data_IF_602029253062
#
_entry.id   IF_602029253062
#
_cell.length_a   1.000
_cell.length_b   1.000
_cell.length_c   1.000
_cell.angle_alpha   90.00
_cell.angle_beta   90.00
_cell.angle_gamma   90.00
#
_symmetry.space_group_name_H-M   'P 1'
#
loop_
_entity.id
_entity.type
_entity.pdbx_description
1 polymer ?
#
# COMPACT_ATOMS: atom_id res chain seq x y z
N UNK A 1 9.36 -8.26 19.69
CA UNK A 1 10.68 -8.00 19.63
C UNK A 1 11.45 -6.52 20.13
N UNK A 2 12.49 -6.71 20.31
CA UNK A 2 13.60 -5.93 21.39
C UNK A 2 15.02 -5.40 20.61
N UNK A 3 15.11 -4.31 21.04
CA UNK A 3 16.45 -4.07 20.24
C UNK A 3 17.56 -4.61 21.58
N UNK A 4 18.99 -4.53 20.64
CA UNK A 4 19.83 -5.11 20.98
C UNK A 4 19.89 -4.20 22.61
N UNK A 5 19.50 -3.54 23.44
CA UNK A 5 19.31 -2.78 24.72
C UNK A 5 18.44 -3.93 25.47
N UNK A 6 17.94 -4.63 24.99
CA UNK A 6 15.96 -5.08 25.79
C UNK A 6 15.06 -4.42 25.64
N UNK A 7 15.18 -2.60 25.09
CA UNK A 7 14.18 -2.43 24.89
C UNK A 7 12.94 -2.90 23.69
N UNK A 8 11.54 -2.82 24.01
CA UNK A 8 10.60 -3.06 23.23
C UNK A 8 10.33 -2.30 21.54
N UNK A 9 10.68 -2.96 20.67
CA UNK A 9 10.59 -2.39 19.06
C UNK A 9 9.53 -1.10 19.27
N UNK A 10 8.69 -1.71 20.06
CA UNK A 10 7.39 -0.73 20.16
C UNK A 10 7.67 0.71 20.88
N UNK A 11 8.21 0.64 22.05
CA UNK A 11 8.89 1.95 22.77
C UNK A 11 10.13 2.64 22.14
N UNK A 12 10.67 1.73 21.43
CA UNK A 12 11.58 2.57 20.16
C UNK A 12 11.28 3.54 19.51
N UNK A 13 10.00 3.29 18.52
CA UNK A 13 8.95 3.75 17.58
C UNK A 13 8.53 4.78 18.60
N UNK A 14 7.66 4.97 19.93
CA UNK A 14 6.89 5.47 20.72
C UNK A 14 7.82 6.78 20.57
N UNK A 15 9.28 6.48 21.33
CA UNK A 15 10.34 7.71 21.87
C UNK A 15 10.81 8.63 20.37
N UNK A 16 10.52 7.58 19.55
CA UNK A 16 11.01 9.19 18.35
C UNK A 16 9.34 9.77 17.97
N UNK A 17 8.49 9.71 18.45
CA UNK A 17 7.63 10.25 18.19
C UNK A 17 6.38 9.40 17.15
N UNK A 18 7.15 8.67 16.83
CA UNK A 18 6.16 7.95 15.54
C UNK A 18 5.04 6.81 16.05
N UNK A 19 4.05 6.18 15.28
CA UNK A 19 3.03 5.63 15.79
C UNK A 19 3.62 4.14 15.50
N UNK A 20 3.58 3.33 15.88
CA UNK A 20 3.91 1.59 15.48
C UNK A 20 2.41 0.85 14.65
N UNK A 21 2.75 0.47 13.79
CA UNK A 21 1.95 -0.19 12.86
C UNK A 21 1.65 -1.93 12.75
N UNK A 22 1.15 -2.42 12.41
CA UNK A 22 1.44 -4.16 12.45
C UNK A 22 0.85 -4.91 10.94
N UNK A 23 1.44 -5.15 10.32
CA UNK A 23 0.79 -5.99 9.21
C UNK A 23 -0.24 -7.33 9.38
N UNK A 24 -1.69 -7.32 9.13
CA UNK A 24 -2.46 -8.15 9.88
C UNK A 24 -2.59 -9.27 8.56
N UNK A 25 -2.43 -9.35 7.65
CA UNK A 25 -3.17 -10.36 6.60
C UNK A 25 -2.01 -11.48 7.05
N UNK A 26 -2.30 -12.89 6.25
CA UNK A 26 -1.58 -13.88 6.65
C UNK A 26 -1.11 -14.69 5.01
N UNK A 27 -1.15 -13.96 4.24
CA UNK A 27 -1.09 -14.37 2.76
C UNK A 27 -2.14 -14.61 2.19
N UNK A 28 -1.47 -15.38 0.71
CA UNK A 28 -2.43 -15.68 -0.52
C UNK A 28 -3.27 -16.95 -0.60
N UNK A 29 -4.19 -17.12 -0.95
CA UNK A 29 -4.85 -18.79 -1.34
C UNK A 29 -5.66 -18.12 -2.61
N UNK A 30 -5.12 -19.08 -3.52
CA UNK A 30 -5.48 -19.23 -5.28
C UNK A 30 -7.43 -19.03 -5.25
N UNK A 31 -7.44 -18.73 -6.07
CA UNK A 31 -9.01 -18.41 -6.39
C UNK A 31 -9.31 -19.48 -7.40
N UNK A 32 -9.74 -21.09 -7.40
CA UNK A 32 -10.11 -21.90 -8.10
C UNK A 32 -8.64 -22.32 -8.60
N UNK A 33 -8.99 -22.53 -9.89
CA UNK A 33 -7.69 -23.08 -10.49
C UNK A 33 -6.89 -21.71 -11.72
N UNK A 34 -6.99 -21.16 -11.20
CA UNK A 34 -6.62 -19.16 -11.83
C UNK A 34 -5.42 -18.62 -11.07
N UNK A 35 -4.93 -17.81 -11.55
CA UNK A 35 -3.79 -16.71 -11.30
C UNK A 35 -4.31 -16.18 -10.54
N UNK A 36 -5.41 -16.05 -9.86
CA UNK A 36 -5.85 -15.09 -9.26
C UNK A 36 -5.74 -15.53 -7.81
N UNK A 37 -5.55 -14.29 -6.67
CA UNK A 37 -5.81 -14.92 -5.04
C UNK A 37 -6.91 -14.04 -4.58
N UNK A 38 -7.00 -14.65 -3.11
CA UNK A 38 -7.57 -13.60 -2.07
C UNK A 38 -6.73 -13.85 -1.02
N UNK A 39 -6.63 -12.72 -0.48
CA UNK A 39 -5.48 -12.79 0.75
C UNK A 39 -6.55 -13.32 2.22
N UNK A 40 -5.58 -13.73 2.64
CA UNK A 40 -6.02 -14.35 4.03
C UNK A 40 -5.93 -13.75 5.14
N UNK A 41 -6.61 -14.15 6.52
CA UNK A 41 -6.57 -13.69 7.82
C UNK A 41 -7.57 -12.94 8.49
N UNK A 42 -8.93 -13.04 7.81
CA UNK A 42 -9.81 -12.67 8.66
C UNK A 42 -10.32 -13.23 10.02
N UNK A 43 -10.10 -14.52 10.05
CA UNK A 43 -10.15 -15.75 10.79
C UNK A 43 -9.07 -15.20 12.49
N UNK A 44 -10.10 -15.47 13.05
CA UNK A 44 -9.36 -15.08 14.85
C UNK A 44 -8.92 -13.32 14.62
N UNK A 45 -9.30 -12.46 13.47
CA UNK A 45 -8.46 -11.23 13.47
C UNK A 45 -8.59 -10.14 14.75
N UNK A 46 -10.42 -10.21 14.89
CA UNK A 46 -10.47 -9.33 16.11
C UNK A 46 -9.85 -9.96 17.90
N UNK A 47 -9.47 -11.39 17.93
CA UNK A 47 -8.80 -11.57 19.03
C UNK A 47 -7.03 -10.69 18.86
N UNK A 48 -6.44 -11.29 17.81
CA UNK A 48 -5.37 -10.74 17.36
C UNK A 48 -5.11 -9.01 17.65
N UNK A 49 -6.55 -8.23 16.74
CA UNK A 49 -6.39 -6.48 17.04
C UNK A 49 -6.03 -6.28 18.49
N UNK A 50 -7.18 -7.17 19.05
CA UNK A 50 -6.47 -6.69 20.68
C UNK A 50 -5.64 -7.02 21.26
N UNK A 51 -4.73 -8.05 21.35
CA UNK A 51 -3.39 -8.54 21.43
C UNK A 51 -2.50 -7.05 21.24
N UNK A 52 -2.57 -6.89 20.02
CA UNK A 52 -1.71 -5.60 18.84
C UNK A 52 -1.94 -4.35 19.52
N UNK A 53 -2.93 -3.86 19.80
CA UNK A 53 -3.36 -2.89 20.26
C UNK A 53 -3.14 -2.70 21.78
N UNK A 54 -2.91 -3.56 22.49
CA UNK A 54 -2.36 -3.66 23.83
C UNK A 54 -0.68 -3.47 24.14
N UNK A 55 -0.22 -3.86 23.54
CA UNK A 55 1.22 -4.11 22.45
C UNK A 55 1.30 -2.52 22.20
N UNK A 56 0.23 -1.59 21.96
CA UNK A 56 0.57 -0.25 21.61
C UNK A 56 0.93 -0.16 19.93
N UNK A 57 0.21 -0.96 19.14
CA UNK A 57 0.00 -0.61 18.09
C UNK A 57 -1.03 0.36 17.45
N UNK A 58 -1.05 1.21 16.32
CA UNK A 58 -1.90 2.15 16.47
C UNK A 58 -2.62 2.31 15.02
N UNK A 59 -2.11 2.04 14.09
CA UNK A 59 -2.72 1.52 12.63
C UNK A 59 -2.10 -0.03 12.22
N UNK A 60 -3.19 -0.56 11.30
CA UNK A 60 -2.37 -2.21 10.81
C UNK A 60 -2.43 -1.71 9.10
N UNK A 61 -2.13 -2.76 8.29
CA UNK A 61 -2.24 -3.19 7.15
C UNK A 61 -2.37 -4.35 6.49
N UNK A 62 -3.23 -4.23 5.46
CA UNK A 62 -3.56 -4.99 4.65
C UNK A 62 -3.64 -4.97 3.27
N UNK A 63 -3.02 -6.19 2.50
CA UNK A 63 -2.47 -6.12 0.88
C UNK A 63 -3.42 -7.09 0.56
N UNK A 64 -4.67 -6.70 -0.26
CA UNK A 64 -4.93 -7.78 -1.37
C UNK A 64 -3.75 -7.58 -2.84
N UNK A 65 -3.84 -8.45 -3.64
CA UNK A 65 -2.92 -8.80 -4.29
C UNK A 65 -4.18 -8.64 -5.96
N UNK A 66 -4.00 -8.07 -7.02
CA UNK A 66 -4.81 -8.01 -8.10
C UNK A 66 -3.52 -8.19 -9.59
N UNK A 67 -3.88 -9.28 -10.12
CA UNK A 67 -3.68 -9.49 -10.99
C UNK A 67 -3.82 -8.86 -12.36
N UNK A 68 -2.96 -8.41 -13.19
CA UNK A 68 -3.83 -7.93 -14.93
C UNK A 68 -3.05 -9.00 -16.04
N UNK A 69 -3.79 -9.53 -16.67
CA UNK A 69 -3.28 -10.68 -17.68
C UNK A 69 -5.16 -11.22 -18.29
N UNK A 70 -4.94 -12.33 -19.37
CA UNK A 70 -5.93 -12.44 -20.60
C UNK A 70 -6.83 -13.42 -19.35
N UNK A 71 -8.03 -12.53 -19.24
CA UNK A 71 -9.43 -12.57 -18.63
C UNK A 71 -9.32 -12.44 -17.13
N UNK A 72 -8.08 -11.36 -16.44
CA UNK A 72 -7.79 -11.21 -15.04
C UNK A 72 -8.08 -9.49 -15.44
N UNK A 73 -8.23 -8.63 -14.21
CA UNK A 73 -8.91 -9.12 -13.06
C UNK A 73 -10.17 -9.69 -13.26
N UNK A 74 -10.86 -10.65 -12.76
CA UNK A 74 -12.29 -11.45 -12.46
C UNK A 74 -12.92 -10.34 -11.90
N UNK A 75 -13.96 -10.44 -12.38
CA UNK A 75 -15.20 -9.42 -11.18
C UNK A 75 -15.20 -10.05 -9.71
N UNK A 76 -15.09 -11.71 -9.72
CA UNK A 76 -14.97 -12.25 -9.05
C UNK A 76 -14.41 -12.05 -7.90
N UNK A 77 -12.59 -12.33 -8.61
CA UNK A 77 -11.42 -11.74 -7.65
C UNK A 77 -11.45 -10.74 -6.90
N UNK A 78 -11.98 -9.46 -7.67
CA UNK A 78 -12.21 -7.75 -7.30
C UNK A 78 -13.06 -8.44 -6.01
N UNK A 79 -14.09 -8.37 -6.45
CA UNK A 79 -15.36 -8.29 -5.15
C UNK A 79 -14.36 -9.03 -3.88
N UNK A 80 -14.26 -10.25 -4.16
CA UNK A 80 -13.63 -11.26 -3.09
C UNK A 80 -12.70 -10.28 -2.10
N UNK A 81 -11.46 -9.86 -2.99
CA UNK A 81 -11.02 -8.72 -2.37
C UNK A 81 -10.95 -7.43 -1.22
N UNK A 82 -12.21 -6.92 -2.43
CA UNK A 82 -12.58 -5.79 -1.60
C UNK A 82 -13.36 -5.80 -0.55
N UNK A 83 -14.28 -7.15 -0.51
CA UNK A 83 -15.11 -7.49 0.07
C UNK A 83 -13.95 -7.30 1.74
N UNK A 84 -13.28 -8.68 1.43
CA UNK A 84 -11.87 -8.78 2.44
C UNK A 84 -11.47 -7.74 2.80
N UNK A 85 -10.99 -6.33 2.17
CA UNK A 85 -10.22 -5.03 2.71
C UNK A 85 -11.42 -4.70 3.47
N UNK A 86 -12.63 -4.43 3.00
CA UNK A 86 -13.59 -3.92 3.55
C UNK A 86 -14.12 -4.27 5.33
N UNK A 87 -14.28 -5.72 5.26
CA UNK A 87 -14.29 -6.63 6.60
C UNK A 87 -13.07 -5.84 7.28
N UNK A 88 -12.16 -6.54 6.86
CA UNK A 88 -11.01 -6.41 7.83
C UNK A 88 -10.81 -4.54 8.18
N UNK A 89 -11.05 -3.56 7.83
CA UNK A 89 -11.26 -2.29 7.93
C UNK A 89 -12.00 -2.35 8.90
N UNK A 90 -13.35 -2.40 9.02
CA UNK A 90 -14.36 -2.60 10.29
C UNK A 90 -13.97 -3.00 11.31
N UNK A 91 -13.48 -4.54 11.41
CA UNK A 91 -13.02 -5.08 12.48
C UNK A 91 -11.38 -4.27 13.47
N UNK A 92 -10.88 -3.38 12.31
CA UNK A 92 -9.48 -2.44 12.95
C UNK A 92 -10.23 -1.46 13.50
N UNK A 93 -11.78 -0.88 12.73
CA UNK A 93 -11.60 0.11 13.28
C UNK A 93 -13.00 0.05 14.79
N UNK A 94 -13.63 -1.33 15.01
CA UNK A 94 -13.83 -1.71 16.23
C UNK A 94 -13.36 -1.81 17.23
N UNK A 95 -11.57 -2.56 16.89
CA UNK A 95 -10.66 -2.12 17.83
C UNK A 95 -9.93 -1.09 17.84
N UNK A 96 -10.26 0.45 17.59
CA UNK A 96 -10.11 1.42 18.04
C UNK A 96 -8.63 1.99 17.39
N UNK A 97 -8.44 1.17 15.97
CA UNK A 97 -7.01 1.25 15.54
C UNK A 97 -7.57 1.50 13.74
N UNK A 98 -6.65 2.36 13.10
CA UNK A 98 -6.62 2.94 12.01
C UNK A 98 -6.36 1.99 10.95
N UNK A 99 -7.48 1.54 9.99
CA UNK A 99 -6.99 0.44 9.02
C UNK A 99 -6.24 1.30 7.66
N UNK A 100 -5.40 0.49 7.29
CA UNK A 100 -4.37 0.64 6.00
C UNK A 100 -4.69 -0.19 4.94
N UNK A 101 -5.95 -0.01 4.09
CA UNK A 101 -6.63 -1.01 2.93
C UNK A 101 -5.19 -0.75 1.55
N UNK A 102 -4.90 -1.71 1.20
CA UNK A 102 -3.70 -2.08 0.29
C UNK A 102 -4.18 -2.68 -0.54
N UNK A 103 -5.15 -2.42 -1.88
CA UNK A 103 -5.27 -2.82 -2.90
C UNK A 103 -4.46 -2.61 -4.12
N UNK A 104 -3.74 -3.49 -4.29
CA UNK A 104 -2.65 -3.38 -5.19
C UNK A 104 -2.63 -4.18 -6.46
N UNK A 105 -2.88 -3.35 -7.58
CA UNK A 105 -2.80 -3.57 -8.93
C UNK A 105 -1.41 -3.98 -9.16
N UNK A 106 -0.68 -5.42 -9.43
CA UNK A 106 0.95 -5.43 -9.72
C UNK A 106 1.12 -4.91 -11.11
N UNK A 107 2.33 -4.80 -11.20
CA UNK A 107 2.80 -4.00 -12.41
C UNK A 107 3.95 -5.13 -13.11
N UNK A 108 3.76 -6.18 -12.51
CA UNK A 108 4.12 -7.46 -13.17
C UNK A 108 3.28 -7.62 -14.18
N UNK A 109 4.29 -8.11 -15.63
CA UNK A 109 3.48 -7.80 -17.03
C UNK A 109 3.55 -7.21 -18.01
N UNK A 110 2.46 -7.15 -19.03
CA UNK A 110 3.28 -6.37 -20.23
C UNK A 110 1.93 -5.65 -20.24
N UNK A 111 0.92 -5.24 -19.20
CA UNK A 111 -0.05 -4.61 -19.76
C UNK A 111 0.10 -2.74 -19.88
N UNK A 112 -0.50 -2.69 -20.85
CA UNK A 112 -0.59 -0.84 -21.08
C UNK A 112 -0.94 0.19 -19.93
N UNK A 113 -0.16 1.45 -19.79
CA UNK A 113 -1.07 1.94 -18.77
C UNK A 113 -2.70 1.86 -18.28
N UNK A 114 -3.19 2.23 -19.66
CA UNK A 114 -4.57 2.01 -19.87
C UNK A 114 -5.31 0.65 -18.98
N UNK A 115 -4.70 -0.18 -19.27
CA UNK A 115 -5.53 -1.81 -18.50
C UNK A 115 -4.75 -1.54 -17.01
N UNK A 116 -4.24 -0.91 -16.68
CA UNK A 116 -3.53 -0.69 -15.33
C UNK A 116 -4.53 0.47 -14.24
N UNK A 117 -5.02 2.00 -15.54
CA UNK A 117 -5.38 2.09 -15.20
C UNK A 117 -7.16 1.89 -15.03
N UNK A 118 -7.88 0.93 -15.90
CA UNK A 118 -9.17 0.68 -15.73
C UNK A 118 -9.12 -0.62 -14.55
N UNK A 119 -8.40 -1.92 -14.51
CA UNK A 119 -7.86 -2.51 -13.43
C UNK A 119 -8.09 -1.75 -11.99
N UNK A 120 -6.88 -0.58 -11.55
CA UNK A 120 -7.16 0.28 -10.16
C UNK A 120 -8.53 0.41 -10.16
N UNK A 121 -9.07 1.44 -11.18
CA UNK A 121 -10.67 1.98 -10.90
C UNK A 121 -11.50 1.23 -11.01
N UNK A 122 -11.54 -0.55 -11.22
CA UNK A 122 -12.74 -1.07 -10.67
C UNK A 122 -12.32 -1.35 -9.55
N UNK A 123 -11.42 -1.75 -9.20
CA UNK A 123 -10.54 -1.95 -7.50
C UNK A 123 -11.32 -0.98 -6.43
N UNK A 124 -10.72 0.33 -6.50
CA UNK A 124 -11.12 1.35 -5.84
C UNK A 124 -12.98 1.57 -6.15
N UNK A 125 -13.45 1.71 -6.72
CA UNK A 125 -14.86 1.66 -7.41
C UNK A 125 -15.68 0.39 -6.30
N UNK A 126 -15.18 -0.90 -6.90
CA UNK A 126 -15.70 -1.52 -5.30
C UNK A 126 -15.10 -1.78 -3.93
N UNK A 127 -13.68 -1.42 -3.74
CA UNK A 127 -13.58 -0.78 -2.43
C UNK A 127 -14.28 -0.22 -1.66
N UNK A 128 -14.26 1.14 -2.64
CA UNK A 128 -15.34 2.28 -1.45
C UNK A 128 -16.69 1.61 -1.22
N UNK A 129 -17.30 1.41 -2.40
CA UNK A 129 -18.83 0.57 -2.65
C UNK A 129 -18.63 -0.30 -1.52
N UNK A 130 -17.83 -0.99 -0.91
CA UNK A 130 -17.79 -2.26 0.54
C UNK A 130 -17.10 -1.79 1.52
N UNK A 131 -16.55 -0.68 1.45
CA UNK A 131 -16.10 0.13 3.03
C UNK A 131 -17.38 0.79 3.14
N UNK A 132 -18.24 1.31 1.86
CA UNK A 132 -19.65 2.07 2.59
C UNK A 132 -20.79 1.43 2.65
N UNK A 133 -20.99 -0.05 2.49
CA UNK A 133 -22.06 -1.03 2.92
C UNK A 133 -21.45 -1.49 4.22
N UNK A 134 -20.59 -1.80 4.45
CA UNK A 134 -20.14 -1.93 5.88
C UNK A 134 -20.05 -0.77 6.92
N UNK A 135 -19.85 0.43 6.63
CA UNK A 135 -20.16 1.37 7.31
C UNK A 135 -19.09 1.68 8.39
N UNK A 136 -17.90 1.72 7.42
CA UNK A 136 -16.53 1.88 7.67
C UNK A 136 -16.34 3.32 7.33
N UNK A 137 -15.84 3.95 8.32
CA UNK A 137 -15.39 5.65 8.89
C UNK A 137 -14.10 5.81 7.76
N UNK A 138 -14.53 6.71 6.51
CA UNK A 138 -13.63 6.74 5.46
C UNK A 138 -12.64 7.57 6.42
N UNK A 139 -13.31 8.84 7.17
CA UNK A 139 -11.65 9.72 7.83
C UNK A 139 -11.22 9.07 9.15
N UNK A 140 -11.48 8.03 9.11
CA UNK A 140 -10.69 6.97 10.25
C UNK A 140 -9.98 6.05 9.83
N UNK A 141 -9.27 6.07 7.98
CA UNK A 141 -9.35 5.20 7.15
C UNK A 141 -8.00 5.61 6.48
N UNK A 142 -7.23 4.78 6.01
CA UNK A 142 -6.15 5.28 4.92
C UNK A 142 -5.86 4.12 3.87
N UNK A 143 -5.81 4.72 2.35
CA UNK A 143 -5.64 4.47 1.44
C UNK A 143 -4.01 3.85 1.14
N UNK A 144 -3.91 2.87 0.63
CA UNK A 144 -2.63 2.70 0.43
C UNK A 144 -2.48 1.78 -0.94
N UNK A 145 -2.93 2.41 -1.98
CA UNK A 145 -2.91 2.09 -4.00
C UNK A 145 -1.38 1.74 -4.40
N UNK A 146 -1.45 1.37 -5.64
CA UNK A 146 -0.59 1.76 -6.79
C UNK A 146 -0.56 2.73 -7.38
N UNK A 147 0.44 2.73 -8.04
CA UNK A 147 0.48 4.17 -9.29
C UNK A 147 -0.28 3.60 -10.41
N UNK A 148 -0.62 4.47 -11.34
CA UNK A 148 -1.11 4.01 -12.71
C UNK A 148 0.06 3.71 -13.45
N UNK A 149 0.72 2.36 -13.89
CA UNK A 149 1.83 2.23 -14.27
C UNK A 149 1.81 1.28 -15.61
N UNK A 150 2.83 1.31 -16.49
CA UNK A 150 2.66 0.53 -17.54
C UNK A 150 2.79 -1.02 -16.99
N UNK A 151 3.40 -1.75 -17.57
CA UNK A 151 3.50 -3.36 -16.90
C UNK A 151 4.94 -3.69 -16.73
N UNK A 152 5.46 -3.99 -16.14
CA UNK A 152 7.02 -4.45 -16.13
C UNK A 152 7.95 -4.59 -17.42
N UNK A 153 7.27 -5.79 -17.85
CA UNK A 153 7.45 -6.47 -19.34
C UNK A 153 7.26 -5.35 -20.76
N UNK A 154 6.31 -4.60 -20.15
CA UNK A 154 5.85 -3.43 -21.58
C UNK A 154 6.99 -2.57 -22.06
N UNK A 155 7.12 -2.55 -23.62
CA UNK A 155 8.32 -1.96 -24.15
C UNK A 155 7.98 -0.56 -24.31
N UNK A 156 6.65 -0.05 -24.35
CA UNK A 156 6.05 1.13 -24.25
C UNK A 156 5.71 1.85 -22.77
N UNK A 157 6.96 2.46 -22.01
CA UNK A 157 6.64 2.53 -20.51
C UNK A 157 6.28 3.50 -20.66
N UNK A 158 5.18 4.06 -19.99
CA UNK A 158 4.74 5.73 -19.63
C UNK A 158 6.01 6.46 -18.84
N UNK A 159 6.24 7.94 -19.38
CA UNK A 159 7.09 8.60 -18.72
C UNK A 159 5.91 9.05 -17.24
N UNK A 160 7.05 9.74 -16.80
CA UNK A 160 6.71 10.37 -15.58
C UNK A 160 5.57 11.02 -14.75
N UNK A 161 5.17 11.78 -16.16
CA UNK A 161 4.12 12.96 -16.13
C UNK A 161 2.89 12.34 -16.78
N UNK A 162 2.91 11.45 -17.25
CA UNK A 162 1.62 10.32 -17.81
C UNK A 162 1.55 9.75 -16.44
N UNK A 163 2.37 8.75 -16.27
CA UNK A 163 1.91 7.93 -14.75
C UNK A 163 0.87 8.74 -13.36
N UNK A 164 1.80 9.95 -13.41
CA UNK A 164 1.45 10.65 -12.79
C UNK A 164 -0.04 11.64 -12.17
N UNK A 165 0.02 11.64 -14.05
CA UNK A 165 -1.58 12.70 -14.18
C UNK A 165 -2.92 11.37 -14.41
N UNK A 166 -2.21 9.79 -14.73
CA UNK A 166 -3.64 8.92 -14.98
C UNK A 166 -3.82 8.40 -13.36
N UNK A 167 -3.14 8.62 -12.93
CA UNK A 167 -2.80 8.00 -10.87
C UNK A 167 -3.87 8.88 -9.99
N UNK A 168 -3.77 10.21 -10.46
CA UNK A 168 -4.48 11.64 -10.10
C UNK A 168 -5.70 11.50 -10.58
N UNK A 169 -5.85 11.17 -11.98
CA UNK A 169 -7.65 11.16 -12.69
C UNK A 169 -7.99 9.62 -12.00
N UNK A 170 -7.39 8.68 -12.05
CA UNK A 170 -8.18 7.46 -11.33
C UNK A 170 -8.66 7.81 -9.88
N UNK A 171 -7.62 8.68 -9.00
CA UNK A 171 -7.77 8.55 -7.72
C UNK A 171 -9.39 9.68 -7.74
N UNK A 172 -8.91 11.36 -8.39
CA UNK A 172 -10.33 12.26 -8.26
C UNK A 172 -11.64 11.44 -8.72
N UNK A 173 -11.67 10.24 -9.63
CA UNK A 173 -12.96 9.44 -9.73
C UNK A 173 -13.64 8.99 -8.89
N UNK A 174 -12.48 7.87 -7.97
CA UNK A 174 -13.48 6.97 -7.39
C UNK A 174 -13.06 7.31 -5.79
N UNK A 175 -11.69 8.31 -5.16
CA UNK A 175 -11.91 7.93 -4.14
C UNK A 175 -12.34 9.61 -3.21
N UNK A 176 -13.06 9.25 -2.24
CA UNK A 176 -13.76 10.09 -1.59
C UNK A 176 -13.26 11.09 -1.29
N UNK A 177 -13.41 12.19 -0.99
CA UNK A 177 -12.94 13.55 -0.90
C UNK A 177 -12.28 13.76 0.63
N UNK A 178 -13.18 13.24 1.28
CA UNK A 178 -12.78 13.40 2.87
C UNK A 178 -12.05 11.87 3.46
N UNK A 179 -11.61 11.17 2.36
CA UNK A 179 -9.96 10.69 2.90
C UNK A 179 -9.16 11.20 3.53
N UNK A 180 -8.58 10.95 4.54
CA UNK A 180 -7.71 11.86 5.07
C UNK A 180 -6.24 11.84 4.35
N UNK A 181 -5.61 10.25 3.83
CA UNK A 181 -4.45 10.15 3.00
C UNK A 181 -4.41 8.98 2.58
N UNK A 182 -4.08 9.48 1.50
CA UNK A 182 -3.08 8.19 0.30
C UNK A 182 -2.09 7.77 0.61
N UNK A 183 -1.17 6.80 0.50
CA UNK A 183 0.24 6.65 0.79
C UNK A 183 0.70 5.09 -0.08
N UNK A 184 1.45 5.65 -1.06
CA UNK A 184 1.57 4.69 -2.40
C UNK A 184 2.49 3.60 -2.07
N UNK A 185 2.17 2.61 -2.45
CA UNK A 185 3.49 1.43 -2.58
C UNK A 185 4.34 1.61 -3.45
N UNK A 186 4.80 0.94 -3.82
CA UNK A 186 6.42 1.38 -4.36
C UNK A 186 6.00 -0.31 -5.54
N UNK A 187 5.47 -0.91 -5.51
CA UNK A 187 4.82 -1.80 -6.53
C UNK A 187 6.23 -2.31 -7.19
N UNK A 188 7.23 -2.35 -7.18
CA UNK A 188 8.28 -2.52 -7.57
C UNK A 188 9.09 -1.52 -8.72
N UNK A 189 8.76 -0.80 -8.60
CA UNK A 189 9.57 0.70 -9.17
C UNK A 189 10.93 0.42 -8.42
N UNK A 190 11.40 1.34 -9.13
CA UNK A 190 12.88 2.17 -8.56
C UNK A 190 12.62 2.85 -7.34
N UNK A 191 13.40 3.40 -6.80
CA UNK A 191 13.21 4.42 -5.79
C UNK A 191 13.57 5.81 -6.08
N UNK A 192 14.02 5.92 -7.37
CA UNK A 192 13.89 7.29 -7.90
C UNK A 192 12.68 7.76 -8.99
N UNK A 193 12.22 6.28 -9.73
CA UNK A 193 11.04 6.87 -10.75
C UNK A 193 9.51 6.58 -9.34
N UNK A 194 9.28 5.75 -8.39
CA UNK A 194 8.80 6.11 -7.41
C UNK A 194 8.53 7.42 -6.96
N UNK A 195 9.66 7.95 -6.44
CA UNK A 195 9.98 9.42 -5.85
C UNK A 195 9.54 10.23 -6.88
N UNK A 196 9.92 10.23 -7.76
CA UNK A 196 9.62 11.03 -9.29
C UNK A 196 8.07 11.41 -9.64
N UNK A 197 7.20 10.51 -9.81
CA UNK A 197 5.97 9.86 -9.73
C UNK A 197 4.75 10.97 -8.24
N UNK A 198 5.23 10.33 -7.39
CA UNK A 198 4.95 10.88 -6.16
C UNK A 198 4.90 12.63 -6.24
N UNK A 199 6.60 12.83 -6.47
CA UNK A 199 6.81 14.46 -6.85
C UNK A 199 5.76 15.08 -7.94
N UNK A 200 5.71 14.14 -8.93
CA UNK A 200 4.55 14.86 -9.94
C UNK A 200 3.17 15.35 -9.50
N UNK A 201 2.55 13.81 -9.37
CA UNK A 201 1.25 13.71 -8.20
C UNK A 201 1.40 15.09 -7.30
N UNK A 202 1.78 15.52 -6.47
CA UNK A 202 1.82 16.05 -5.11
C UNK A 202 2.26 18.07 -6.06
N UNK A 203 2.79 18.02 -7.11
CA UNK A 203 2.86 19.11 -8.37
C UNK A 203 1.38 19.17 -8.97
N UNK A 204 0.76 18.28 -9.08
CA UNK A 204 -0.58 18.59 -9.90
C UNK A 204 -1.67 19.00 -9.62
N UNK A 205 -1.47 18.50 -7.80
CA UNK A 205 -3.05 18.68 -6.85
C UNK A 205 -4.32 19.36 -6.93
N UNK A 206 -5.03 19.85 -6.21
CA UNK A 206 -6.54 20.06 -6.43
C UNK A 206 -7.41 18.77 -6.17
N UNK A 207 -6.83 18.24 -5.11
CA UNK A 207 -7.39 17.06 -4.18
C UNK A 207 -7.44 17.90 -2.62
N UNK A 208 -8.40 16.84 -1.88
CA UNK A 208 -7.78 16.51 -0.33
C UNK A 208 -7.37 16.19 0.33
N UNK A 209 -6.62 14.77 -0.51
CA UNK A 209 -6.11 14.07 0.55
C UNK A 209 -4.68 14.12 0.65
N UNK A 210 -3.77 14.11 1.80
CA UNK A 210 -2.58 14.12 1.71
C UNK A 210 -1.95 12.87 0.95
N UNK A 211 -1.02 13.10 0.12
CA UNK A 211 -0.21 12.18 -0.89
C UNK A 211 1.47 12.24 -0.17
N UNK A 212 1.27 10.69 0.11
CA UNK A 212 2.86 10.64 0.84
C UNK A 212 3.13 8.70 0.47
N UNK A 213 4.02 8.66 1.19
CA UNK A 213 4.02 6.93 0.70
C UNK A 213 4.39 6.22 1.89
N UNK A 214 4.22 4.59 1.01
CA UNK A 214 4.62 3.46 2.28
C UNK A 214 5.69 2.66 1.88
N UNK A 215 6.49 2.79 1.26
CA UNK A 215 7.42 2.00 0.52
C UNK A 215 8.22 0.87 1.33
N UNK A 216 8.24 -0.18 0.83
CA UNK A 216 9.09 -1.00 1.17
C UNK A 216 10.53 -1.00 1.00
N UNK A 217 10.43 -1.93 -0.08
CA UNK A 217 11.90 -2.02 -0.85
C UNK A 217 12.17 -0.85 -1.69
N UNK A 218 11.72 0.02 -2.62
CA UNK A 218 12.26 1.53 -3.10
C UNK A 218 13.03 2.64 -1.74
N UNK A 219 12.40 1.83 -0.29
CA UNK A 219 13.10 2.78 0.79
C UNK A 219 14.09 2.28 1.78
N UNK A 220 14.02 0.65 1.07
CA UNK A 220 15.27 -0.36 2.21
C UNK A 220 16.42 -0.82 1.51
N UNK A 221 15.69 -1.27 0.11
CA UNK A 221 17.02 -1.93 -0.62
C UNK A 221 18.07 -0.78 -0.41
N UNK A 222 18.73 0.17 -0.89
CA UNK A 222 20.21 0.74 -0.80
C UNK A 222 20.74 1.03 0.46
N UNK A 223 19.94 0.94 1.27
CA UNK A 223 20.25 0.76 2.86
C UNK A 223 20.94 -0.73 3.31
N UNK A 224 20.23 -1.93 3.11
CA UNK A 224 20.31 -3.15 3.16
C UNK A 224 21.39 -3.64 2.22
N UNK A 225 21.69 -3.30 0.63
CA UNK A 225 22.49 -3.41 -0.23
C UNK A 225 24.10 -2.53 0.58
N UNK A 226 23.91 -1.58 0.66
CA UNK A 226 25.23 -1.06 1.70
C UNK A 226 25.94 -1.92 3.44
N UNK A 227 24.43 -2.05 3.64
CA UNK A 227 24.79 -2.91 4.72
C UNK A 227 25.62 -4.22 4.69
N UNK A 228 25.02 -4.80 4.08
CA UNK A 228 25.56 -6.56 3.48
C UNK A 228 25.57 -7.39 4.89
N UNK A 229 24.98 -7.33 5.64
CA UNK A 229 25.00 -7.80 6.95
C UNK A 229 26.20 -7.64 7.83
N UNK A 230 26.99 -6.66 7.45
CA UNK A 230 28.15 -6.33 8.59
C UNK A 230 28.44 -5.16 9.62
N UNK A 231 28.72 -5.33 11.02
CA UNK A 231 28.61 -4.30 11.58
C UNK A 231 29.35 -3.18 11.20
N UNK A 232 30.45 -3.36 10.70
CA UNK A 232 31.50 -1.95 10.17
C UNK A 232 30.82 -1.52 8.81
N UNK A 233 29.84 -1.62 8.08
CA UNK A 233 28.72 -1.16 7.25
C UNK A 233 27.66 -0.45 7.52
N UNK A 234 27.34 -0.58 9.61
CA UNK A 234 26.06 0.33 9.54
C UNK A 234 26.24 1.64 9.36
N UNK A 235 27.06 2.55 9.51
CA UNK A 235 27.10 3.80 9.41
C UNK A 235 26.79 4.45 7.73
N UNK A 236 27.36 3.26 6.93
CA UNK A 236 27.39 3.94 5.41
C UNK A 236 25.98 3.21 5.44
N UNK A 237 24.93 2.36 5.54
CA UNK A 237 24.19 1.95 5.18
C UNK A 237 23.07 2.73 5.62
N UNK A 238 23.11 3.26 7.07
CA UNK A 238 22.38 4.81 7.19
C UNK A 238 22.05 5.74 6.65
N UNK A 239 22.86 5.57 5.80
CA UNK A 239 23.22 7.08 4.91
C UNK A 239 22.24 6.55 4.21
N UNK A 240 22.15 5.48 3.35
CA UNK A 240 21.35 4.84 2.42
C UNK A 240 19.98 4.88 2.74
N UNK A 241 19.56 5.12 3.89
CA UNK A 241 18.07 4.74 3.98
C UNK A 241 17.37 5.94 4.09
N UNK A 242 16.95 6.64 3.19
CA UNK A 242 16.87 7.96 2.02
C UNK A 242 16.05 7.50 1.03
N UNK A 243 15.32 8.33 0.85
CA UNK A 243 14.57 8.49 -0.63
C UNK A 243 15.14 9.59 -1.49
N UNK A 244 15.38 9.57 -2.75
CA UNK A 244 16.37 10.30 -3.90
C UNK A 244 15.55 11.70 -3.37
N UNK A 245 16.67 12.72 -3.17
CA UNK A 245 16.25 13.92 -3.35
C UNK A 245 15.51 14.65 -4.69
N UNK A 246 14.04 15.07 -4.99
CA UNK A 246 14.29 15.36 -6.74
C UNK A 246 14.76 17.16 -6.64
N UNK A 247 15.58 17.20 -6.54
CA UNK A 247 15.77 18.80 -6.63
C UNK A 247 14.81 19.37 -8.32
N UNK A 248 14.43 20.65 -8.17
CA UNK A 248 13.51 21.41 -9.34
C UNK A 248 14.33 21.79 -10.26
#
# INVERSE_FOLDING_TARGET
QTAADGTSLVDVINSQGSLPGIKVDKGLQQIGDTEESLTQGLEGLDERLKEYYEIGAKFTKWRAVINIGEGMPSSEAISANMEALAEYAKIVQNNNMVPMVEPEVLMDGNHSIDDCFEATSRCLDTLFACLLDKEVDIKGTILKPNMVTSGSNNSDQANVEEVAQKTIDCLKAYVPDDLPGVTFLSGGQSDIDATAHLDAMNKIGGFNWKLSFSYGRALQQPALKAWMGKKENITVSYTHLTLPTILP
#
